data_IF_233635282302
#
_entry.id   IF_233635282302
#
_cell.length_a   1.000
_cell.length_b   1.000
_cell.length_c   1.000
_cell.angle_alpha   90.00
_cell.angle_beta   90.00
_cell.angle_gamma   90.00
#
_symmetry.space_group_name_H-M   'P 1'
#
loop_
_entity.id
_entity.type
_entity.pdbx_description
1 polymer ?
#
# COMPACT_ATOMS: atom_id res chain seq x y z
N UNK A 1 -52.12 9.87 -20.16
CA UNK A 1 -51.75 10.57 -21.14
C UNK A 1 -49.86 11.06 -20.47
N UNK A 2 -49.04 10.59 -20.80
CA UNK A 2 -47.75 10.47 -21.65
C UNK A 2 -47.59 11.73 -22.00
N UNK A 3 -46.15 11.69 -22.33
CA UNK A 3 -44.70 11.55 -22.09
C UNK A 3 -44.05 12.68 -22.63
N UNK A 4 -42.80 12.26 -22.27
CA UNK A 4 -41.69 13.00 -23.17
C UNK A 4 -40.70 14.27 -22.40
N UNK A 5 -39.47 14.17 -22.18
CA UNK A 5 -38.47 14.14 -22.46
C UNK A 5 -37.76 15.75 -22.20
N UNK A 6 -36.28 15.81 -22.27
CA UNK A 6 -35.16 15.64 -22.47
C UNK A 6 -34.18 16.84 -21.56
N UNK A 7 -33.10 15.89 -20.72
CA UNK A 7 -32.12 15.92 -21.37
C UNK A 7 -30.67 16.74 -20.89
N UNK A 8 -30.29 16.93 -20.42
CA UNK A 8 -28.54 16.69 -20.91
C UNK A 8 -27.44 16.52 -19.66
N UNK A 9 -26.60 15.87 -19.35
CA UNK A 9 -25.35 16.00 -18.67
C UNK A 9 -24.79 17.21 -18.38
N UNK A 10 -24.24 17.53 -17.56
CA UNK A 10 -23.05 18.66 -17.41
C UNK A 10 -21.95 18.03 -15.99
N UNK A 11 -21.30 17.97 -16.23
CA UNK A 11 -19.76 18.05 -15.59
C UNK A 11 -19.43 19.16 -14.85
N UNK A 12 -19.83 19.64 -13.20
CA UNK A 12 -18.89 20.25 -12.82
C UNK A 12 -18.26 19.93 -11.49
N UNK A 13 -17.16 20.52 -11.27
CA UNK A 13 -16.32 19.94 -10.21
C UNK A 13 -16.45 20.29 -8.77
N UNK A 14 -16.63 19.12 -7.59
CA UNK A 14 -17.07 19.16 -6.75
C UNK A 14 -15.77 19.92 -5.85
N UNK A 15 -16.25 21.40 -5.78
CA UNK A 15 -16.01 22.44 -4.53
C UNK A 15 -16.35 22.35 -3.19
N UNK A 16 -15.61 21.99 -2.50
CA UNK A 16 -16.55 21.71 -0.97
C UNK A 16 -16.60 23.71 -0.72
N UNK A 17 -17.97 24.24 0.08
CA UNK A 17 -17.98 25.61 -0.24
C UNK A 17 -17.91 26.00 1.35
N UNK A 18 -17.65 25.54 2.33
CA UNK A 18 -18.68 25.57 4.09
C UNK A 18 -18.21 24.87 4.82
N UNK A 19 -17.65 25.11 5.97
CA UNK A 19 -17.46 24.48 7.68
C UNK A 19 -18.75 23.41 7.71
N UNK A 20 -19.57 23.87 7.42
CA UNK A 20 -20.91 23.45 8.14
C UNK A 20 -21.08 21.74 7.06
N UNK A 21 -20.95 22.00 6.08
CA UNK A 21 -20.78 20.42 4.39
C UNK A 21 -19.74 19.79 5.11
N UNK A 22 -18.68 19.96 5.63
CA UNK A 22 -17.81 19.01 6.47
C UNK A 22 -17.56 17.95 7.36
N UNK A 23 -19.28 19.08 8.09
CA UNK A 23 -19.75 18.32 9.83
C UNK A 23 -20.64 17.20 9.24
N UNK A 24 -20.75 17.31 8.23
CA UNK A 24 -21.56 16.26 7.51
C UNK A 24 -20.96 14.53 7.27
N UNK A 25 -19.75 14.84 7.41
CA UNK A 25 -18.97 13.48 6.94
C UNK A 25 -18.89 12.61 8.80
N UNK A 26 -19.77 13.04 9.47
CA UNK A 26 -19.99 12.32 10.92
C UNK A 26 -20.00 10.90 10.78
N UNK A 27 -19.42 10.04 10.15
CA UNK A 27 -19.58 8.68 9.99
C UNK A 27 -18.09 8.29 10.89
N UNK A 28 -17.26 8.94 11.16
CA UNK A 28 -16.24 8.33 12.28
C UNK A 28 -16.12 8.80 13.53
N UNK A 29 -16.90 9.75 13.86
CA UNK A 29 -16.55 10.28 15.35
C UNK A 29 -17.25 9.45 16.35
N UNK A 30 -18.82 9.77 15.49
CA UNK A 30 -19.33 9.20 17.00
C UNK A 30 -19.73 7.53 17.59
N UNK A 31 -18.70 6.69 16.69
CA UNK A 31 -18.82 5.06 16.76
C UNK A 31 -17.80 4.88 17.13
N UNK A 32 -16.80 6.16 17.54
CA UNK A 32 -15.53 5.08 18.32
C UNK A 32 -15.24 5.82 19.71
N UNK A 33 -16.07 7.06 19.90
CA UNK A 33 -16.37 8.10 20.91
C UNK A 33 -14.89 9.07 21.03
N UNK A 34 -14.56 8.88 19.46
CA UNK A 34 -13.15 10.16 18.87
C UNK A 34 -14.36 11.55 19.74
N UNK A 35 -13.84 12.38 20.13
CA UNK A 35 -14.21 13.88 19.96
C UNK A 35 -14.19 14.55 19.09
N UNK A 36 -15.52 15.10 18.60
CA UNK A 36 -15.86 15.96 17.65
C UNK A 36 -14.57 16.69 17.26
N UNK A 37 -14.34 16.91 15.97
CA UNK A 37 -13.34 17.47 15.38
C UNK A 37 -12.94 19.35 16.06
N UNK A 38 -12.86 19.73 17.21
CA UNK A 38 -12.28 21.01 17.43
C UNK A 38 -10.43 21.40 17.33
N UNK A 39 -10.08 19.55 17.07
CA UNK A 39 -8.95 20.33 16.81
C UNK A 39 -8.02 20.85 15.92
N UNK A 40 -7.70 21.92 15.76
CA UNK A 40 -7.07 22.39 14.16
C UNK A 40 -5.72 21.79 14.03
N UNK A 41 -5.41 20.75 14.47
CA UNK A 41 -4.06 19.71 13.97
C UNK A 41 -4.51 18.48 13.69
N UNK A 42 -5.80 17.54 13.79
CA UNK A 42 -6.44 17.15 13.28
C UNK A 42 -7.13 17.53 11.82
N UNK A 43 -7.34 18.47 11.69
CA UNK A 43 -8.20 19.35 10.47
C UNK A 43 -6.70 19.22 9.72
N UNK A 44 -5.82 20.07 9.88
CA UNK A 44 -4.60 20.10 8.90
C UNK A 44 -4.41 19.11 8.25
N UNK A 45 -4.17 17.43 9.26
CA UNK A 45 -3.97 16.46 8.74
C UNK A 45 -4.69 15.68 7.62
N UNK A 46 -6.26 15.69 7.84
CA UNK A 46 -7.05 15.85 7.33
C UNK A 46 -6.95 16.37 5.75
N UNK A 47 -6.49 17.70 5.74
CA UNK A 47 -6.40 18.74 4.59
C UNK A 47 -5.32 18.09 3.80
N UNK A 48 -4.11 17.57 4.82
CA UNK A 48 -2.86 17.07 3.98
C UNK A 48 -3.12 15.47 3.19
N UNK A 49 -3.98 14.90 3.95
CA UNK A 49 -4.06 13.35 3.53
C UNK A 49 -4.87 13.78 1.77
N UNK A 50 -5.56 14.48 1.56
CA UNK A 50 -6.42 14.63 0.44
C UNK A 50 -5.41 16.21 -0.34
N UNK A 51 -4.70 16.80 -0.06
CA UNK A 51 -3.58 17.62 -0.68
C UNK A 51 -2.62 16.66 -1.29
N UNK A 52 -2.02 15.72 -0.44
CA UNK A 52 -1.09 14.56 -0.56
C UNK A 52 -1.54 13.20 -1.50
N UNK A 53 -2.77 13.36 -1.28
CA UNK A 53 -3.10 11.94 -2.48
C UNK A 53 -3.39 12.48 -3.55
N UNK A 54 -4.01 13.57 -3.95
CA UNK A 54 -4.09 14.79 -5.13
C UNK A 54 -2.68 14.95 -5.83
N UNK A 55 -1.59 15.40 -4.87
CA UNK A 55 -0.37 15.37 -5.51
C UNK A 55 0.40 14.37 -6.26
N UNK A 56 -0.09 13.27 -5.50
CA UNK A 56 0.53 12.03 -6.20
C UNK A 56 -0.22 11.31 -7.18
N UNK A 57 -1.53 11.69 -7.37
CA UNK A 57 -2.07 11.41 -8.67
C UNK A 57 -1.93 11.95 -9.83
N UNK A 58 -1.85 13.48 -10.01
CA UNK A 58 -1.81 14.66 -10.70
C UNK A 58 0.14 14.10 -11.20
N UNK A 59 1.02 14.01 -9.88
CA UNK A 59 2.27 13.67 -10.67
C UNK A 59 2.40 12.07 -11.68
N UNK A 60 1.49 11.46 -10.86
CA UNK A 60 1.60 10.53 -11.30
C UNK A 60 1.46 10.38 -12.92
N UNK A 61 0.17 10.82 -12.99
CA UNK A 61 -0.66 11.49 -14.01
C UNK A 61 0.51 11.81 -15.38
N UNK A 62 0.85 12.90 -14.69
CA UNK A 62 1.34 13.58 -15.70
C UNK A 62 2.86 12.88 -16.13
N UNK A 63 3.64 12.19 -15.18
CA UNK A 63 5.25 11.53 -15.85
C UNK A 63 4.57 10.37 -16.81
N UNK A 64 3.38 9.67 -16.38
CA UNK A 64 3.20 8.48 -17.08
C UNK A 64 1.50 8.66 -17.59
N UNK A 65 0.68 9.15 -18.31
CA UNK A 65 -0.39 9.50 -19.20
C UNK A 65 -1.06 8.06 -19.27
N UNK A 66 -0.54 7.46 -19.35
CA UNK A 66 -1.03 5.80 -20.13
C UNK A 66 -1.13 4.82 -18.90
N UNK A 67 -0.90 5.39 -17.45
CA UNK A 67 -1.38 4.75 -16.42
C UNK A 67 -2.71 4.66 -15.63
N UNK A 68 -3.31 3.60 -15.93
CA UNK A 68 -4.66 3.40 -15.24
C UNK A 68 -4.96 4.11 -13.87
N UNK A 69 -6.44 3.99 -13.58
CA UNK A 69 -6.58 5.29 -12.53
C UNK A 69 -6.40 4.04 -11.56
N UNK A 70 -6.72 2.85 -12.00
CA UNK A 70 -6.90 1.73 -10.62
C UNK A 70 -5.52 1.19 -10.17
N UNK A 71 -4.97 1.44 -10.93
CA UNK A 71 -3.11 1.04 -10.51
C UNK A 71 -2.40 2.14 -9.99
N UNK A 72 -3.09 3.69 -10.33
CA UNK A 72 -2.49 4.21 -9.28
C UNK A 72 -3.23 4.64 -8.06
N UNK A 73 -4.33 4.19 -8.32
CA UNK A 73 -5.31 3.91 -6.77
C UNK A 73 -4.66 2.97 -5.66
N UNK A 74 -4.10 1.55 -6.22
CA UNK A 74 -3.67 0.99 -5.97
C UNK A 74 -2.17 1.33 -5.17
N UNK A 75 -1.47 2.13 -6.14
CA UNK A 75 -0.23 2.60 -5.22
C UNK A 75 -0.11 3.84 -4.62
N UNK A 76 -1.41 4.27 -4.43
CA UNK A 76 -1.68 5.19 -3.64
C UNK A 76 -2.10 4.80 -2.13
N UNK A 77 -2.49 3.55 -1.89
CA UNK A 77 -2.72 3.31 -0.69
C UNK A 77 -1.49 3.23 0.29
N UNK A 78 -0.43 2.81 -0.09
CA UNK A 78 0.59 2.80 0.49
C UNK A 78 1.34 4.18 1.44
N UNK A 79 0.99 5.48 0.36
CA UNK A 79 1.04 6.93 0.63
C UNK A 79 0.60 7.40 1.51
N UNK A 80 -0.74 6.67 2.45
CA UNK A 80 -1.36 6.78 3.20
C UNK A 80 -1.03 6.38 4.33
N UNK A 81 -0.10 5.19 4.28
CA UNK A 81 0.63 4.85 5.65
C UNK A 81 1.83 5.50 5.56
N UNK A 82 2.62 5.83 4.55
CA UNK A 82 3.52 6.40 4.22
C UNK A 82 3.50 8.14 5.23
N UNK A 83 2.10 8.94 5.53
CA UNK A 83 1.51 9.87 5.46
C UNK A 83 1.55 9.94 7.59
N UNK A 84 0.61 8.73 7.61
CA UNK A 84 0.88 8.72 9.05
C UNK A 84 1.85 8.22 9.73
N UNK A 85 2.85 7.12 9.29
CA UNK A 85 4.08 7.72 9.76
C UNK A 85 4.92 8.99 9.82
N UNK A 86 4.62 9.90 9.25
CA UNK A 86 5.84 11.12 9.20
C UNK A 86 4.61 11.49 10.35
N UNK A 87 3.21 11.76 10.38
CA UNK A 87 2.35 12.11 11.51
C UNK A 87 3.26 11.75 13.23
N UNK A 88 2.93 10.04 13.30
CA UNK A 88 3.75 9.60 14.33
C UNK A 88 5.12 10.28 14.54
N UNK A 89 5.58 10.71 13.43
CA UNK A 89 7.64 10.55 13.26
C UNK A 89 7.46 12.56 14.36
N UNK A 90 6.21 13.12 13.78
CA UNK A 90 6.34 14.62 13.97
C UNK A 90 6.68 15.15 12.77
N UNK A 91 6.78 14.99 11.49
CA UNK A 91 7.43 15.24 10.42
C UNK A 91 6.73 16.14 9.76
N UNK A 92 7.49 16.82 8.54
CA UNK A 92 6.59 17.59 7.78
C UNK A 92 5.27 16.99 7.01
N UNK A 93 4.29 16.68 6.75
CA UNK A 93 3.47 15.73 5.82
C UNK A 93 3.54 16.64 4.55
N UNK A 94 4.56 15.89 3.69
CA UNK A 94 4.94 16.40 1.88
C UNK A 94 4.88 14.99 1.16
N UNK A 95 4.18 15.18 0.00
CA UNK A 95 5.05 14.13 -1.11
C UNK A 95 6.01 14.55 -1.40
N UNK A 96 7.32 13.37 -0.97
CA UNK A 96 8.82 13.52 -0.90
C UNK A 96 8.81 12.52 -2.22
N UNK A 97 9.81 13.34 -3.28
CA UNK A 97 10.21 12.43 -4.60
C UNK A 97 10.31 10.78 -4.00
N UNK A 98 11.08 10.34 -2.65
CA UNK A 98 11.39 8.99 -2.57
C UNK A 98 10.03 8.46 -2.46
N UNK A 99 8.98 9.08 -1.65
CA UNK A 99 7.32 8.51 -1.45
C UNK A 99 6.63 8.45 -3.34
N UNK A 100 6.98 9.56 -3.88
CA UNK A 100 6.24 9.45 -4.97
C UNK A 100 6.92 8.30 -5.90
N UNK A 101 8.44 8.04 -6.14
CA UNK A 101 9.12 6.66 -6.58
C UNK A 101 8.67 5.51 -6.19
N UNK A 102 9.10 5.57 -4.66
CA UNK A 102 8.28 4.15 -4.23
C UNK A 102 6.98 3.87 -4.28
N UNK A 103 6.54 4.35 -3.93
CA UNK A 103 4.57 4.31 -4.66
C UNK A 103 4.00 3.67 -6.19
N UNK A 104 5.42 4.67 -6.98
CA UNK A 104 5.58 4.29 -8.63
C UNK A 104 6.04 3.10 -9.03
N UNK A 105 7.07 2.38 -8.07
CA UNK A 105 7.05 1.03 -8.39
C UNK A 105 6.33 0.09 -8.77
N UNK A 106 5.36 -0.03 -7.69
CA UNK A 106 4.21 -1.18 -8.08
C UNK A 106 3.58 -1.20 -9.17
N UNK A 107 2.98 -0.02 -9.89
CA UNK A 107 2.65 -0.18 -11.14
C UNK A 107 3.87 -0.86 -12.44
N UNK A 108 4.84 -0.68 -12.27
CA UNK A 108 5.60 -1.12 -13.17
C UNK A 108 6.17 -2.31 -12.81
N UNK A 109 6.56 -2.65 -11.47
CA UNK A 109 7.18 -3.97 -11.08
C UNK A 109 5.97 -5.29 -11.15
N UNK A 110 4.96 -4.97 -10.42
CA UNK A 110 3.98 -6.18 -10.66
C UNK A 110 3.09 -6.60 -11.58
N UNK A 111 3.35 -5.55 -12.92
CA UNK A 111 3.17 -6.19 -14.05
C UNK A 111 4.77 -7.09 -14.90
N UNK A 112 6.01 -6.95 -14.10
CA UNK A 112 6.83 -7.70 -14.62
C UNK A 112 7.00 -9.14 -13.49
N UNK A 113 6.73 -8.58 -12.40
CA UNK A 113 6.67 -9.99 -11.30
C UNK A 113 6.11 -10.89 -10.87
N UNK A 114 4.12 -10.53 -11.63
CA UNK A 114 3.18 -10.72 -11.36
C UNK A 114 2.51 -11.79 -12.39
N UNK A 115 2.64 -11.02 -13.76
CA UNK A 115 2.08 -11.15 -15.16
C UNK A 115 2.95 -12.74 -15.27
N UNK A 116 1.77 -13.76 -15.57
CA UNK A 116 2.14 -15.12 -16.27
C UNK A 116 3.20 -15.02 -17.50
N UNK A 117 2.42 -14.04 -18.37
CA UNK A 117 3.05 -13.53 -19.94
C UNK A 117 4.34 -13.71 -20.10
N UNK A 118 5.46 -13.13 -18.95
CA UNK A 118 6.38 -12.75 -19.04
C UNK A 118 7.18 -14.35 -18.19
N UNK A 119 8.02 -14.46 -19.43
CA UNK A 119 8.82 -15.32 -19.49
C UNK A 119 9.73 -15.74 -17.98
N UNK A 120 10.31 -16.72 -17.68
CA UNK A 120 10.88 -17.08 -16.42
C UNK A 120 12.63 -16.37 -16.50
N UNK A 121 12.83 -16.49 -17.81
CA UNK A 121 14.67 -15.70 -18.36
C UNK A 121 14.32 -14.22 -18.18
N UNK A 122 13.37 -13.74 -18.91
CA UNK A 122 12.90 -12.03 -18.31
C UNK A 122 12.76 -11.65 -16.94
N UNK A 123 12.07 -12.52 -15.91
CA UNK A 123 12.11 -12.19 -14.44
C UNK A 123 13.32 -12.55 -13.77
N UNK A 124 14.37 -13.37 -13.79
CA UNK A 124 15.43 -13.90 -13.48
C UNK A 124 16.18 -12.30 -13.73
N UNK A 125 16.41 -11.91 -15.58
CA UNK A 125 17.28 -10.96 -15.62
C UNK A 125 16.84 -9.72 -15.17
N UNK A 126 15.41 -9.77 -15.14
CA UNK A 126 15.11 -8.38 -14.45
C UNK A 126 15.08 -8.43 -12.78
N UNK A 127 15.14 -9.51 -11.82
CA UNK A 127 15.33 -9.47 -10.55
C UNK A 127 16.81 -9.21 -10.61
N UNK A 128 17.69 -9.68 -11.35
CA UNK A 128 19.57 -9.37 -10.90
C UNK A 128 19.91 -7.76 -11.78
N UNK A 129 19.10 -7.36 -12.94
CA UNK A 129 19.22 -6.05 -13.28
C UNK A 129 18.89 -5.17 -11.89
N UNK A 130 17.73 -5.03 -12.02
CA UNK A 130 16.96 -4.33 -10.97
C UNK A 130 17.83 -4.26 -9.58
N UNK A 131 17.79 -5.64 -9.03
CA UNK A 131 18.58 -5.58 -7.90
C UNK A 131 19.87 -4.79 -7.78
N UNK A 132 21.00 -5.03 -8.77
CA UNK A 132 22.25 -4.48 -9.18
C UNK A 132 21.91 -2.72 -9.51
N UNK A 133 20.90 -2.43 -10.11
CA UNK A 133 20.36 -0.57 -9.83
C UNK A 133 19.89 -0.16 -9.01
N UNK A 134 19.21 -1.11 -7.72
CA UNK A 134 18.83 -1.01 -6.34
C UNK A 134 20.40 -0.73 -5.56
N UNK A 135 21.40 -1.25 -5.78
CA UNK A 135 22.70 -1.14 -5.12
C UNK A 135 23.54 -0.59 -5.49
N UNK A 136 23.99 -0.43 -6.20
CA UNK A 136 25.39 0.12 -7.01
C UNK A 136 24.89 1.59 -7.36
N UNK A 137 23.82 1.19 -7.90
CA UNK A 137 23.05 2.69 -9.03
C UNK A 137 23.91 2.32 -10.57
N UNK A 138 23.71 3.76 -11.43
CA UNK A 138 23.87 3.53 -12.33
C UNK A 138 25.11 4.26 -12.63
N UNK A 139 25.82 3.84 -13.59
CA UNK A 139 27.53 4.15 -13.99
C UNK A 139 27.58 5.51 -13.95
N UNK A 140 26.86 6.49 -14.24
CA UNK A 140 27.04 7.92 -14.33
C UNK A 140 26.38 8.63 -13.28
N UNK A 141 25.86 7.37 -12.02
CA UNK A 141 24.93 8.32 -10.72
C UNK A 141 26.06 9.58 -10.48
N UNK A 142 25.42 10.69 -10.05
CA UNK A 142 26.00 11.92 -9.43
C UNK A 142 25.18 12.57 -8.68
N UNK A 143 25.69 12.47 -6.62
CA UNK A 143 24.77 12.63 -5.96
C UNK A 143 24.10 13.84 -5.82
N UNK A 144 24.77 14.95 -7.08
CA UNK A 144 24.60 15.89 -6.72
C UNK A 144 23.72 16.41 -7.70
N UNK A 145 23.22 15.42 -9.06
CA UNK A 145 22.30 15.69 -10.15
C UNK A 145 20.59 15.61 -9.33
N UNK A 146 19.54 16.43 -9.68
CA UNK A 146 18.29 16.21 -9.00
C UNK A 146 17.60 15.71 -10.53
N UNK A 147 17.05 14.43 -10.57
CA UNK A 147 16.40 13.66 -11.58
C UNK A 147 15.30 14.48 -11.38
N UNK A 148 14.65 15.40 -12.77
CA UNK A 148 14.00 15.96 -13.34
C UNK A 148 12.52 15.78 -13.67
N UNK A 149 12.26 14.07 -13.61
CA UNK A 149 10.83 13.65 -14.06
C UNK A 149 10.70 13.57 -15.22
N UNK A 150 12.07 13.28 -16.38
CA UNK A 150 11.95 12.87 -17.37
C UNK A 150 11.90 11.58 -17.85
N UNK A 151 11.41 11.11 -18.79
CA UNK A 151 11.36 9.33 -18.87
C UNK A 151 13.44 9.25 -19.31
N UNK A 152 13.92 8.35 -18.96
CA UNK A 152 14.87 7.76 -19.33
C UNK A 152 15.19 7.24 -21.19
N UNK A 153 15.95 7.76 -21.57
CA UNK A 153 15.95 7.09 -23.13
C UNK A 153 16.60 5.58 -22.64
N UNK A 154 15.30 4.55 -23.03
CA UNK A 154 15.18 3.45 -22.80
C UNK A 154 16.33 2.32 -23.73
N UNK A 155 17.06 3.27 -25.23
CA UNK A 155 18.20 2.43 -25.74
C UNK A 155 19.38 2.86 -25.49
N UNK A 156 19.41 3.31 -23.97
CA UNK A 156 20.99 3.54 -23.34
C UNK A 156 20.52 2.60 -22.24
N UNK A 157 19.60 1.77 -21.76
CA UNK A 157 19.63 0.90 -21.36
C UNK A 157 20.02 -0.88 -21.84
N UNK A 158 21.39 -1.06 -21.59
CA UNK A 158 22.12 -2.32 -22.18
C UNK A 158 21.77 -3.58 -21.78
N UNK A 159 19.96 -4.16 -22.22
CA UNK A 159 18.98 -4.60 -21.03
C UNK A 159 19.19 -5.77 -22.15
N UNK A 160 19.31 -7.37 -21.41
CA UNK A 160 19.11 -8.51 -21.94
C UNK A 160 18.40 -9.23 -23.01
N UNK A 161 18.38 -9.55 -24.37
CA UNK A 161 17.34 -9.88 -25.00
C UNK A 161 15.77 -10.03 -24.48
N UNK A 162 15.89 -11.22 -23.29
CA UNK A 162 14.76 -11.18 -22.36
C UNK A 162 13.80 -10.20 -22.15
N UNK A 163 14.79 -8.75 -22.07
CA UNK A 163 14.33 -7.89 -21.44
C UNK A 163 13.32 -6.87 -22.48
N UNK A 164 14.46 -6.97 -23.45
CA UNK A 164 13.97 -6.08 -24.75
C UNK A 164 12.42 -5.73 -25.15
N UNK A 165 11.42 -6.55 -24.94
CA UNK A 165 10.46 -6.55 -24.62
C UNK A 165 10.02 -5.45 -24.05
N UNK A 166 10.09 -5.14 -22.81
CA UNK A 166 9.78 -4.37 -21.81
C UNK A 166 10.58 -3.21 -21.55
N UNK A 167 11.60 -2.59 -22.45
CA UNK A 167 12.08 -1.79 -22.03
C UNK A 167 12.14 -0.60 -21.60
N UNK A 168 10.88 0.03 -22.24
CA UNK A 168 9.93 0.89 -21.57
C UNK A 168 9.27 1.29 -20.05
N UNK A 169 9.06 -0.36 -19.67
CA UNK A 169 9.12 -0.41 -18.48
C UNK A 169 9.68 -0.30 -17.26
N UNK A 170 11.30 -1.01 -17.93
CA UNK A 170 12.25 -1.37 -17.13
C UNK A 170 12.79 0.01 -16.89
N UNK A 171 12.96 1.42 -17.82
CA UNK A 171 12.77 2.70 -18.13
C UNK A 171 12.47 3.36 -16.65
N UNK A 172 11.05 3.36 -16.66
CA UNK A 172 9.78 4.01 -15.41
C UNK A 172 10.67 3.65 -14.30
N UNK A 173 11.10 2.34 -14.12
CA UNK A 173 11.62 1.09 -12.79
C UNK A 173 12.64 2.07 -12.59
N UNK A 174 13.54 2.42 -13.38
CA UNK A 174 15.40 3.16 -13.39
C UNK A 174 14.61 4.65 -12.73
N UNK A 175 13.83 5.29 -13.48
CA UNK A 175 12.95 6.91 -13.07
C UNK A 175 13.03 6.68 -12.02
N UNK A 176 12.01 5.74 -11.41
CA UNK A 176 11.38 5.68 -10.04
C UNK A 176 12.28 5.69 -8.69
N UNK A 177 13.77 5.07 -9.33
CA UNK A 177 14.89 4.73 -8.80
C UNK A 177 15.43 6.49 -8.58
N UNK A 178 15.48 6.98 -9.06
CA UNK A 178 16.37 8.37 -9.83
C UNK A 178 15.54 9.27 -8.72
N UNK A 179 14.13 8.96 -9.01
CA UNK A 179 13.18 9.89 -8.00
C UNK A 179 13.69 9.94 -6.73
N UNK A 180 13.83 8.46 -6.25
CA UNK A 180 14.55 8.12 -4.73
C UNK A 180 16.05 8.91 -4.26
N UNK A 181 16.44 8.72 -5.38
CA UNK A 181 17.65 9.29 -5.32
C UNK A 181 17.94 10.84 -5.21
N UNK A 182 16.94 11.77 -5.67
CA UNK A 182 16.62 13.11 -5.28
C UNK A 182 16.85 13.34 -3.83
N UNK A 183 16.32 12.28 -3.02
CA UNK A 183 16.01 12.62 -0.90
C UNK A 183 17.22 11.86 -0.57
N UNK A 184 17.52 10.85 -1.20
CA UNK A 184 18.54 9.96 -0.41
C UNK A 184 19.97 9.65 -1.31
N UNK A 185 20.83 10.41 -0.41
CA UNK A 185 22.48 9.99 -1.35
C UNK A 185 22.66 7.85 -0.64
N UNK A 186 22.84 7.38 -1.72
CA UNK A 186 23.18 5.88 -1.67
C UNK A 186 24.18 5.91 -0.96
N UNK A 187 25.58 6.08 -0.53
CA UNK A 187 26.87 6.41 0.26
C UNK A 187 26.38 6.61 1.50
N UNK A 188 25.83 7.56 1.63
CA UNK A 188 24.98 8.25 3.14
C UNK A 188 23.73 7.24 3.49
N UNK A 189 23.02 6.89 3.00
CA UNK A 189 21.74 6.07 3.56
C UNK A 189 21.74 4.72 2.72
N UNK A 190 22.73 3.91 2.99
CA UNK A 190 22.79 2.94 2.32
C UNK A 190 21.68 2.10 2.89
N UNK A 191 20.80 2.08 3.89
CA UNK A 191 19.95 1.47 4.46
C UNK A 191 18.49 1.78 3.81
N UNK A 192 18.40 2.54 3.06
CA UNK A 192 17.37 2.98 1.98
C UNK A 192 17.12 1.97 0.74
N UNK A 193 18.20 2.00 0.01
CA UNK A 193 18.79 0.43 -0.80
C UNK A 193 18.72 -0.48 -0.30
N UNK A 194 19.21 -0.62 0.59
CA UNK A 194 19.08 -1.85 1.29
C UNK A 194 17.91 -2.48 1.22
N UNK A 195 16.85 -1.18 1.99
CA UNK A 195 15.35 -1.75 2.36
C UNK A 195 14.89 -2.25 0.84
N UNK A 196 14.78 -1.37 -0.36
CA UNK A 196 13.53 -1.63 -1.35
C UNK A 196 15.02 -2.80 -1.68
N UNK A 197 15.99 -2.90 -1.56
CA UNK A 197 16.43 -3.83 -2.57
C UNK A 197 15.99 -5.65 -1.81
N UNK A 198 16.00 -5.24 -0.67
CA UNK A 198 15.37 -6.54 0.19
C UNK A 198 13.43 -6.60 0.13
N UNK A 199 12.97 -5.58 -0.36
CA UNK A 199 11.50 -5.88 -1.07
C UNK A 199 11.44 -6.75 -2.19
N UNK A 200 12.07 -5.98 -2.93
CA UNK A 200 12.28 -7.19 -4.44
C UNK A 200 12.61 -7.91 -4.24
N UNK A 201 13.57 -8.55 -3.81
CA UNK A 201 13.78 -9.24 -2.88
C UNK A 201 12.75 -10.80 -2.78
N UNK A 202 12.36 -10.21 -1.96
CA UNK A 202 10.94 -10.59 -1.08
C UNK A 202 9.64 -11.13 -2.51
N UNK A 203 9.56 -9.80 -3.23
CA UNK A 203 8.42 -9.86 -4.37
C UNK A 203 8.81 -10.88 -5.51
N UNK A 204 10.29 -11.16 -5.47
CA UNK A 204 10.78 -12.10 -6.24
C UNK A 204 10.65 -13.12 -6.34
N UNK A 205 10.55 -13.42 -4.26
CA UNK A 205 10.44 -14.75 -3.84
C UNK A 205 8.96 -14.68 -3.53
N UNK A 206 7.96 -14.12 -4.16
CA UNK A 206 6.59 -14.34 -3.76
C UNK A 206 5.98 -14.82 -4.72
N UNK A 207 6.84 -14.81 -6.26
CA UNK A 207 6.75 -15.85 -7.44
C UNK A 207 6.45 -17.22 -7.15
N UNK A 208 7.15 -17.87 -5.55
CA UNK A 208 7.07 -19.16 -5.28
C UNK A 208 5.71 -19.97 -5.36
N UNK A 209 4.85 -18.33 -4.67
CA UNK A 209 3.22 -18.81 -4.37
C UNK A 209 2.46 -18.90 -5.49
N UNK A 210 2.87 -18.66 -7.18
CA UNK A 210 2.16 -18.93 -8.59
C UNK A 210 2.41 -20.10 -8.67
N UNK A 211 1.35 -20.82 -8.90
CA UNK A 211 1.19 -22.22 -9.71
C UNK A 211 1.93 -22.13 -10.68
N UNK A 212 2.92 -22.41 -10.87
CA UNK A 212 3.68 -23.09 -12.15
C UNK A 212 3.96 -24.82 -12.30
N UNK A 213 3.01 -25.26 -12.66
CA UNK A 213 2.43 -27.41 -12.57
C UNK A 213 4.11 -27.81 -13.11
N UNK A 214 4.63 -27.29 -13.91
CA UNK A 214 6.00 -27.66 -14.40
C UNK A 214 6.91 -28.44 -13.63
N UNK A 215 7.05 -27.82 -12.13
CA UNK A 215 8.02 -28.13 -11.12
C UNK A 215 7.73 -29.06 -10.07
N UNK A 216 6.16 -29.25 -10.21
CA UNK A 216 5.28 -30.11 -8.87
C UNK A 216 5.55 -29.40 -7.85
N UNK A 217 6.29 -28.06 -7.54
CA UNK A 217 6.31 -26.93 -6.76
C UNK A 217 5.02 -27.32 -5.67
N UNK A 218 4.82 -27.33 -4.52
CA UNK A 218 3.59 -27.12 -3.81
C UNK A 218 4.42 -26.41 -2.34
N UNK A 219 4.38 -25.28 -2.05
CA UNK A 219 4.94 -24.36 -0.84
C UNK A 219 3.83 -24.77 0.28
N UNK A 220 4.86 -24.92 1.29
CA UNK A 220 4.08 -25.97 2.81
C UNK A 220 2.85 -24.38 3.55
N UNK A 221 2.23 -24.82 4.10
CA UNK A 221 1.45 -23.50 4.97
C UNK A 221 2.50 -22.64 5.56
N UNK A 222 3.71 -23.34 6.56
CA UNK A 222 4.40 -22.44 7.14
C UNK A 222 5.41 -21.49 5.85
N UNK A 223 5.33 -21.97 4.89
CA UNK A 223 6.47 -21.32 3.83
C UNK A 223 5.56 -20.41 3.39
N UNK A 224 3.94 -20.56 2.69
CA UNK A 224 3.52 -19.22 2.41
C UNK A 224 3.22 -17.87 3.72
N UNK A 225 3.37 -18.43 4.79
CA UNK A 225 3.05 -17.49 5.89
C UNK A 225 4.28 -17.07 5.94
N UNK A 226 5.93 -17.62 5.87
CA UNK A 226 7.03 -16.83 5.83
C UNK A 226 7.06 -15.78 4.52
N UNK A 227 6.71 -16.06 3.48
CA UNK A 227 6.89 -15.22 2.42
C UNK A 227 5.66 -13.97 2.50
N UNK A 228 4.82 -14.39 2.99
CA UNK A 228 3.69 -13.28 3.35
C UNK A 228 4.35 -11.77 4.54
N UNK A 229 4.76 -12.81 5.60
CA UNK A 229 5.61 -11.50 6.27
C UNK A 229 7.08 -11.43 6.44
N UNK A 230 7.66 -11.73 5.02
CA UNK A 230 8.71 -11.02 4.56
C UNK A 230 8.14 -10.30 3.51
N UNK A 231 7.20 -10.70 2.78
CA UNK A 231 7.40 -9.35 2.25
C UNK A 231 6.44 -8.14 2.41
N UNK A 232 5.09 -8.17 3.34
CA UNK A 232 4.64 -7.61 3.97
C UNK A 232 5.40 -6.32 4.96
N UNK A 233 6.40 -7.41 5.54
CA UNK A 233 7.21 -6.18 6.72
C UNK A 233 8.19 -5.71 5.43
N UNK A 234 9.12 -6.26 4.57
CA UNK A 234 9.85 -5.48 3.97
C UNK A 234 9.26 -4.46 3.10
N UNK A 235 8.39 -4.43 2.96
CA UNK A 235 7.49 -3.45 2.56
C UNK A 235 7.45 -1.88 3.69
N UNK A 236 6.89 -2.32 4.32
CA UNK A 236 6.61 -1.12 5.29
C UNK A 236 8.05 -0.81 5.95
N UNK A 237 9.32 -1.41 6.43
CA UNK A 237 10.53 -1.47 6.36
C UNK A 237 10.98 -0.44 5.50
N UNK A 238 10.78 -0.54 4.46
CA UNK A 238 11.25 0.11 2.72
C UNK A 238 10.92 1.72 3.03
N UNK A 239 9.50 1.45 3.07
CA UNK A 239 8.58 2.84 3.02
C UNK A 239 9.20 3.63 4.37
N UNK A 240 9.36 3.28 4.90
CA UNK A 240 9.62 4.14 6.62
C UNK A 240 11.15 4.40 6.26
N UNK A 241 12.00 3.97 6.05
CA UNK A 241 13.70 4.37 5.43
C UNK A 241 13.41 5.53 4.48
N UNK A 242 12.48 5.36 3.33
CA UNK A 242 12.68 6.46 2.25
C UNK A 242 11.94 7.87 3.17
N UNK A 243 11.00 7.45 4.51
CA UNK A 243 11.19 8.70 5.11
C UNK A 243 11.71 9.93 6.30
N UNK A 244 12.27 8.48 7.27
CA UNK A 244 13.77 8.70 8.16
C UNK A 244 14.83 8.56 7.60
N UNK A 245 15.45 7.70 6.70
CA UNK A 245 16.75 7.31 6.09
C UNK A 245 17.35 6.30 7.08
N UNK A 246 17.01 6.73 8.21
CA UNK A 246 17.60 5.52 9.64
C UNK A 246 16.49 4.77 10.23
N UNK A 247 16.34 3.08 10.56
CA UNK A 247 16.01 2.94 11.80
C UNK A 247 16.29 2.37 12.58
N UNK A 248 16.13 2.22 14.21
CA UNK A 248 16.14 0.98 14.97
C UNK A 248 15.59 -0.82 14.76
N UNK A 249 16.30 -1.08 15.51
CA UNK A 249 15.92 -2.36 15.57
C UNK A 249 14.45 -2.62 15.99
N UNK A 250 13.78 -2.14 16.89
CA UNK A 250 12.70 -1.77 17.54
C UNK A 250 11.86 -1.38 16.24
N UNK A 251 11.84 -0.35 16.25
CA UNK A 251 11.05 0.10 14.46
C UNK A 251 10.85 -0.94 13.53
N UNK A 252 12.19 -1.67 12.96
CA UNK A 252 11.66 -2.29 12.24
C UNK A 252 11.16 -3.97 12.54
N UNK A 253 11.27 -4.43 13.60
CA UNK A 253 10.05 -5.40 14.37
C UNK A 253 8.56 -4.96 14.51
N UNK A 254 8.69 -3.49 14.96
CA UNK A 254 7.21 -2.95 14.85
C UNK A 254 6.84 -2.77 12.95
N UNK A 255 7.26 -2.55 12.40
CA UNK A 255 7.20 -2.47 11.45
C UNK A 255 6.73 -3.85 10.17
N UNK A 256 7.84 -4.99 10.97
CA UNK A 256 7.70 -6.70 10.19
C UNK A 256 6.19 -6.55 10.44
N UNK A 257 5.71 -6.68 12.09
CA UNK A 257 4.43 -6.64 12.31
C UNK A 257 3.05 -6.28 11.77
N UNK A 258 3.50 -5.10 11.77
CA UNK A 258 2.38 -4.60 10.69
C UNK A 258 2.93 -4.70 9.75
N UNK A 259 3.26 -4.88 8.90
CA UNK A 259 3.39 -5.12 7.61
C UNK A 259 2.93 -6.45 7.18
N UNK A 260 2.89 -7.46 8.14
CA UNK A 260 2.86 -9.00 7.88
C UNK A 260 0.85 -8.28 8.22
N UNK A 261 0.12 -7.94 8.99
CA UNK A 261 -0.72 -7.80 9.32
C UNK A 261 -1.89 -7.02 7.89
N UNK A 262 -1.26 -6.06 7.27
CA UNK A 262 -1.52 -5.58 6.01
C UNK A 262 -0.97 -6.45 4.39
N UNK A 263 -0.15 -6.84 4.90
CA UNK A 263 -0.08 -8.07 3.52
C UNK A 263 -1.18 -9.18 3.76
N UNK A 264 -1.52 -9.38 4.82
CA UNK A 264 -2.75 -10.81 5.09
C UNK A 264 -4.23 -10.09 4.79
N UNK A 265 -4.06 -8.33 4.99
CA UNK A 265 -5.15 -7.68 4.47
C UNK A 265 -5.38 -7.94 3.05
N UNK A 266 -4.38 -7.70 2.21
CA UNK A 266 -4.32 -7.82 0.42
C UNK A 266 -4.74 -9.06 0.39
N UNK A 267 -4.28 -10.12 0.68
CA UNK A 267 -4.32 -11.17 0.21
C UNK A 267 -5.83 -11.66 0.84
N UNK A 268 -6.40 -11.11 1.77
CA UNK A 268 -7.78 -11.48 1.58
C UNK A 268 -9.01 -10.56 0.63
N UNK A 269 -8.09 -9.62 0.28
CA UNK A 269 -8.91 -8.22 -0.66
C UNK A 269 -8.80 -9.08 -2.17
N UNK A 270 -8.01 -9.91 -2.22
CA UNK A 270 -7.15 -10.07 -3.46
C UNK A 270 -8.09 -11.76 -3.68
N UNK A 271 -8.68 -12.15 -3.11
CA UNK A 271 -9.23 -13.83 -2.99
C UNK A 271 -9.45 -14.35 -4.56
N UNK A 272 -10.06 -13.29 -5.18
CA UNK A 272 -10.66 -14.16 -6.13
C UNK A 272 -9.53 -14.03 -7.37
N UNK A 273 -8.71 -12.75 -7.17
CA UNK A 273 -7.80 -12.43 -8.23
C UNK A 273 -6.62 -13.41 -8.05
N UNK A 274 -6.58 -13.99 -6.76
CA UNK A 274 -5.29 -14.71 -6.64
C UNK A 274 -5.92 -16.34 -6.95
N UNK A 275 -6.80 -16.71 -6.45
CA UNK A 275 -7.36 -18.25 -7.57
C UNK A 275 -7.60 -18.18 -8.40
N UNK A 276 -8.22 -16.82 -9.51
CA UNK A 276 -8.31 -17.04 -10.52
C UNK A 276 -6.74 -16.94 -11.51
N UNK A 277 -5.76 -16.78 -10.63
CA UNK A 277 -4.22 -16.81 -10.95
C UNK A 277 -3.40 -17.70 -10.43
N UNK A 278 -4.27 -18.93 -9.41
CA UNK A 278 -3.33 -19.87 -8.96
C UNK A 278 -2.33 -19.62 -7.93
N UNK A 279 -2.41 -18.55 -7.35
CA UNK A 279 -1.62 -17.93 -6.18
C UNK A 279 -2.24 -18.48 -4.98
N UNK A 280 -1.44 -18.88 -4.38
CA UNK A 280 -1.37 -19.81 -3.05
C UNK A 280 -0.78 -18.87 -1.46
N UNK A 281 -2.12 -18.08 -1.15
CA UNK A 281 -2.06 -17.28 -0.11
C UNK A 281 -2.88 -18.21 0.97
N UNK A 282 -2.92 -17.60 2.63
CA UNK A 282 -3.15 -18.04 3.74
C UNK A 282 -4.67 -18.25 3.54
N UNK A 283 -5.49 -17.32 2.58
CA UNK A 283 -6.71 -17.28 2.31
C UNK A 283 -7.25 -18.10 1.40
N UNK A 284 -6.59 -18.32 0.04
CA UNK A 284 -6.65 -19.52 -1.14
C UNK A 284 -6.64 -20.76 -0.71
N UNK A 285 -5.51 -20.89 0.36
CA UNK A 285 -5.23 -22.20 0.68
C UNK A 285 -6.07 -22.76 1.83
N UNK A 286 -6.68 -22.67 2.28
CA UNK A 286 -8.01 -22.56 3.38
C UNK A 286 -9.08 -23.16 2.22
N UNK A 287 -9.33 -22.51 1.19
CA UNK A 287 -10.69 -22.56 0.18
C UNK A 287 -10.51 -24.13 -0.62
N UNK A 288 -9.06 -24.52 -0.80
CA UNK A 288 -8.40 -25.18 -1.46
C UNK A 288 -8.24 -26.64 -0.34
N UNK A 289 -8.60 -26.60 0.85
CA UNK A 289 -8.45 -27.84 1.31
C UNK A 289 -9.97 -27.75 1.77
N UNK A 290 -11.19 -27.24 1.54
CA UNK A 290 -12.22 -27.05 1.49
C UNK A 290 -12.84 -26.57 3.04
N UNK A 291 -12.38 -25.73 3.54
CA UNK A 291 -12.45 -25.14 4.37
C UNK A 291 -13.29 -23.45 4.25
N UNK A 292 -13.90 -22.87 5.25
CA UNK A 292 -14.22 -21.17 5.10
C UNK A 292 -13.25 -20.19 5.34
N UNK A 293 -13.39 -19.52 4.52
CA UNK A 293 -12.44 -18.37 4.99
C UNK A 293 -12.76 -17.80 6.63
N UNK A 294 -14.14 -18.14 7.19
CA UNK A 294 -14.19 -17.59 8.32
C UNK A 294 -12.66 -18.09 9.91
N UNK A 295 -12.46 -18.83 10.00
CA UNK A 295 -11.05 -18.90 10.91
C UNK A 295 -9.97 -18.20 10.47
N UNK A 296 -9.49 -17.95 8.74
CA UNK A 296 -8.22 -16.79 8.44
C UNK A 296 -8.64 -15.86 8.67
N UNK A 297 -9.71 -15.08 8.45
CA UNK A 297 -10.37 -13.97 8.66
C UNK A 297 -10.41 -13.63 10.30
N UNK A 298 -11.02 -14.28 11.22
CA UNK A 298 -11.06 -14.18 12.88
C UNK A 298 -9.51 -13.70 13.31
N UNK A 299 -8.60 -14.34 12.05
CA UNK A 299 -7.26 -14.89 12.74
C UNK A 299 -6.93 -13.32 12.53
N UNK A 300 -7.18 -13.21 11.19
CA UNK A 300 -6.77 -11.28 10.87
C UNK A 300 -7.21 -10.32 11.82
N UNK A 301 -8.59 -10.77 12.16
CA UNK A 301 -9.07 -9.51 12.77
C UNK A 301 -8.36 -9.42 14.17
N UNK A 302 -7.89 -10.67 14.63
CA UNK A 302 -7.27 -10.90 16.13
C UNK A 302 -5.99 -10.66 15.93
N UNK A 303 -5.49 -10.62 14.95
CA UNK A 303 -3.88 -10.11 14.53
C UNK A 303 -4.35 -8.97 15.10
N UNK A 304 -5.31 -7.75 13.97
CA UNK A 304 -5.13 -5.96 14.10
C UNK A 304 -5.81 -5.74 15.42
N UNK A 305 -6.54 -6.02 16.20
CA UNK A 305 -7.05 -5.76 17.24
C UNK A 305 -6.37 -6.35 18.45
N UNK A 306 -5.56 -7.31 18.65
CA UNK A 306 -4.13 -7.34 19.58
C UNK A 306 -3.48 -6.58 19.82
N UNK A 307 -3.33 -5.55 19.03
CA UNK A 307 -2.17 -4.51 18.91
C UNK A 307 -1.92 -3.48 19.78
N UNK A 308 -2.31 -4.02 20.89
CA UNK A 308 -1.99 -4.07 22.38
C UNK A 308 -0.25 -4.37 22.45
N UNK A 309 -0.24 -5.27 21.29
CA UNK A 309 1.03 -5.76 21.24
C UNK A 309 2.46 -4.84 20.87
N UNK A 310 1.92 -3.57 20.74
CA UNK A 310 2.50 -2.19 20.68
C UNK A 310 1.75 -1.18 20.63
N UNK A 311 1.59 -0.74 22.20
CA UNK A 311 1.24 0.30 22.58
C UNK A 311 2.07 1.67 22.51
N UNK A 312 3.32 1.13 22.16
CA UNK A 312 4.01 2.46 22.13
C UNK A 312 5.14 1.92 20.48
N UNK A 313 4.87 3.11 19.68
CA UNK A 313 5.95 3.16 18.43
C UNK A 313 7.60 3.42 18.80
N UNK A 314 8.35 2.69 18.85
CA UNK A 314 9.53 3.03 19.69
C UNK A 314 10.76 4.08 18.93
N UNK A 315 10.02 5.32 19.30
CA UNK A 315 11.29 6.52 19.60
C UNK A 315 10.74 7.85 20.21
N UNK A 316 9.20 7.07 21.45
CA UNK A 316 8.61 8.42 22.00
C UNK A 316 9.35 9.10 22.68
N UNK A 317 10.88 9.16 22.74
CA UNK A 317 12.00 9.79 23.90
C UNK A 317 12.60 10.95 23.08
N UNK A 318 12.24 11.34 21.63
CA UNK A 318 12.08 12.29 20.88
C UNK A 318 11.40 13.85 21.51
N UNK A 319 10.27 13.69 22.14
CA UNK A 319 9.23 14.06 22.59
C UNK A 319 9.26 14.53 23.80
N UNK A 320 10.09 14.39 24.78
CA UNK A 320 9.84 15.16 26.24
C UNK A 320 9.91 16.59 26.46
N UNK A 321 9.67 17.59 25.45
CA UNK A 321 9.82 18.87 25.94
C UNK A 321 7.90 19.45 26.02
N UNK A 322 7.41 18.39 25.46
CA UNK A 322 5.86 18.98 24.97
C UNK A 322 4.95 17.40 25.40
N UNK A 323 5.31 16.48 26.01
CA UNK A 323 4.95 15.26 25.78
C UNK A 323 3.33 14.89 25.81
N UNK A 324 2.16 15.64 26.39
CA UNK A 324 0.80 15.37 26.33
C UNK A 324 0.44 15.91 24.71
N UNK A 325 0.67 16.19 23.98
CA UNK A 325 -0.06 16.65 22.94
C UNK A 325 0.40 15.24 21.66
N UNK A 326 1.80 15.25 21.33
CA UNK A 326 2.41 14.51 20.70
C UNK A 326 1.71 13.15 21.10
N UNK A 327 2.56 12.25 22.24
CA UNK A 327 1.70 11.11 22.53
C UNK A 327 0.02 10.57 22.14
N UNK A 328 -0.85 11.73 22.17
CA UNK A 328 -1.96 11.87 22.13
C UNK A 328 -2.32 11.71 20.64
N UNK A 329 -1.53 12.31 19.85
CA UNK A 329 -1.63 12.30 18.39
C UNK A 329 -1.41 11.14 17.74
N UNK A 330 0.09 10.67 18.11
CA UNK A 330 0.24 9.03 17.89
C UNK A 330 -0.80 7.92 17.76
N UNK A 331 -1.32 8.11 19.55
CA UNK A 331 -1.84 6.99 19.80
C UNK A 331 -3.18 7.00 18.77
N UNK A 332 -3.79 8.52 18.27
CA UNK A 332 -5.26 8.77 17.53
C UNK A 332 -4.61 8.13 16.26
N UNK A 333 -3.62 8.63 16.03
CA UNK A 333 -2.84 7.93 14.10
C UNK A 333 -3.45 6.46 14.13
N UNK A 334 -2.67 5.38 14.76
CA UNK A 334 -2.19 4.02 15.34
C UNK A 334 -3.52 3.66 15.29
N UNK A 335 -4.81 4.06 15.88
CA UNK A 335 -6.14 3.85 16.43
C UNK A 335 -6.47 4.33 14.88
N UNK A 336 -7.05 5.01 14.57
CA UNK A 336 -7.41 5.37 12.78
C UNK A 336 -6.97 4.39 12.22
N UNK A 337 -5.07 3.92 12.06
CA UNK A 337 -5.33 3.02 11.40
C UNK A 337 -5.95 1.57 11.11
N UNK A 338 -5.79 0.98 13.00
CA UNK A 338 -6.23 0.12 13.23
C UNK A 338 -8.01 0.05 12.76
N UNK A 339 -8.81 0.87 13.13
CA UNK A 339 -10.37 0.90 12.84
C UNK A 339 -10.24 0.92 11.03
N UNK A 340 -9.41 1.49 10.35
CA UNK A 340 -9.36 1.62 8.99
C UNK A 340 -9.15 0.40 7.93
N UNK A 341 -8.03 -0.27 9.09
CA UNK A 341 -7.94 -1.73 8.59
C UNK A 341 -8.99 -2.61 8.65
N UNK A 342 -9.49 -2.58 9.98
CA UNK A 342 -11.30 -3.40 10.24
C UNK A 342 -12.06 -2.55 9.27
N UNK A 343 -12.23 -1.45 8.72
CA UNK A 343 -13.24 -1.39 7.55
C UNK A 343 -13.13 -1.86 6.23
N UNK A 344 -11.55 -2.24 5.98
CA UNK A 344 -11.06 -2.94 4.73
C UNK A 344 -11.41 -4.57 4.95
N UNK A 345 -11.24 -4.94 5.94
CA UNK A 345 -11.77 -6.54 6.30
C UNK A 345 -12.66 -6.38 6.23
N UNK A 346 -13.90 -6.16 6.80
CA UNK A 346 -15.28 -5.83 6.78
C UNK A 346 -15.76 -5.54 5.54
N UNK A 347 -14.92 -5.13 4.75
CA UNK A 347 -15.50 -4.72 3.48
C UNK A 347 -15.08 -5.62 2.14
N UNK A 348 -14.17 -6.37 2.37
CA UNK A 348 -13.74 -7.74 1.79
C UNK A 348 -14.36 -8.87 2.08
N UNK A 349 -14.98 -8.74 3.36
CA UNK A 349 -15.42 -9.73 3.80
C UNK A 349 -16.91 -9.66 2.96
N UNK A 350 -17.57 -8.36 3.11
CA UNK A 350 -18.83 -7.98 2.51
C UNK A 350 -19.04 -8.79 1.05
N UNK A 351 -18.04 -9.10 0.57
CA UNK A 351 -18.06 -8.81 -1.20
C UNK A 351 -17.20 -11.01 -1.32
N UNK A 352 -17.35 -11.09 -0.50
CA UNK A 352 -17.23 -12.33 -0.61
C UNK A 352 -17.66 -13.70 0.62
N UNK A 353 -19.39 -13.51 0.53
CA UNK A 353 -20.30 -13.88 0.78
C UNK A 353 -20.14 -16.00 0.48
N UNK A 354 -20.04 -16.00 0.10
CA UNK A 354 -19.91 -17.28 -0.64
C UNK A 354 -19.05 -18.24 -0.27
N UNK A 355 -17.97 -17.86 0.45
CA UNK A 355 -16.61 -18.10 0.93
C UNK A 355 -16.68 -18.63 2.42
N UNK A 356 -17.57 -17.85 3.07
CA UNK A 356 -17.88 -17.79 4.58
C UNK A 356 -19.51 -18.70 4.83
N UNK A 357 -18.99 -19.27 6.14
CA UNK A 357 -20.62 -19.41 6.61
C UNK A 357 -21.34 -18.55 6.72
N UNK A 358 -22.85 -19.02 6.51
CA UNK A 358 -23.83 -18.12 6.77
C UNK A 358 -24.29 -17.47 8.47
N UNK A 359 -23.34 -18.58 9.41
CA UNK A 359 -23.37 -18.03 10.66
C UNK A 359 -22.44 -16.82 10.60
N UNK A 360 -21.11 -17.38 10.52
CA UNK A 360 -20.10 -16.15 10.69
C UNK A 360 -20.48 -14.62 9.65
N UNK A 361 -20.41 -15.38 8.88
CA UNK A 361 -21.34 -13.96 7.24
C UNK A 361 -21.90 -12.95 8.61
N UNK A 362 -23.47 -13.31 8.91
CA UNK A 362 -24.49 -12.71 9.71
C UNK A 362 -23.30 -12.06 11.06
N UNK A 363 -23.03 -12.74 11.63
CA UNK A 363 -22.34 -12.65 13.24
C UNK A 363 -21.59 -11.17 12.68
N UNK A 364 -20.76 -11.69 11.74
CA UNK A 364 -19.47 -10.35 11.30
C UNK A 364 -20.34 -9.03 10.73
N UNK A 365 -21.15 -9.33 10.35
CA UNK A 365 -22.27 -7.93 9.54
C UNK A 365 -22.58 -7.01 10.83
N UNK A 366 -23.07 -7.88 11.87
CA UNK A 366 -23.55 -6.69 12.33
C UNK A 366 -22.35 -5.88 13.64
N UNK A 367 -21.18 -6.18 13.21
CA UNK A 367 -19.85 -5.37 13.79
C UNK A 367 -19.34 -4.26 12.77
N UNK A 368 -20.54 -4.39 11.49
CA UNK A 368 -19.61 -3.43 10.49
C UNK A 368 -20.39 -2.19 10.48
N UNK A 369 -20.02 -1.24 10.83
CA UNK A 369 -20.77 0.43 10.52
C UNK A 369 -21.55 0.98 9.31
N UNK A 370 -21.04 0.26 8.54
CA UNK A 370 -22.04 0.19 7.05
C UNK A 370 -22.80 -0.73 6.95
N UNK A 371 -23.97 -1.03 6.09
CA UNK A 371 -24.21 -1.82 5.48
C UNK A 371 -24.03 -2.77 4.71
N UNK A 372 -23.36 -4.13 4.58
CA UNK A 372 -22.84 -5.10 3.71
C UNK A 372 -23.36 -4.97 2.44
N UNK A 373 -24.35 -4.55 2.24
CA UNK A 373 -25.21 -3.96 0.80
C UNK A 373 -24.94 -3.33 0.25
N UNK A 374 -24.36 -2.04 0.81
CA UNK A 374 -23.66 -0.58 0.60
C UNK A 374 -22.51 -0.86 0.17
N UNK A 375 -21.58 -1.94 0.97
CA UNK A 375 -19.90 -2.03 0.91
C UNK A 375 -19.70 -2.70 -0.46
N UNK A 376 -20.91 -3.65 -0.94
CA UNK A 376 -20.18 -4.52 -1.87
C UNK A 376 -20.33 -3.51 -3.92
N UNK A 377 -20.92 -2.41 -3.27
CA UNK A 377 -21.23 -1.29 -4.73
C UNK A 377 -20.14 -0.32 -5.18
N UNK A 378 -19.59 -0.29 -3.81
CA UNK A 378 -18.31 0.85 -3.58
C UNK A 378 -17.33 0.32 -2.80
N UNK A 379 -16.24 0.78 -2.85
CA UNK A 379 -15.05 0.48 -2.46
C UNK A 379 -14.87 1.98 -1.68
N UNK A 380 -14.85 1.23 -0.15
CA UNK A 380 -14.43 2.66 0.88
C UNK A 380 -13.30 3.55 0.79
N UNK A 381 -12.40 2.54 0.43
CA UNK A 381 -10.73 3.22 -0.23
C UNK A 381 -11.27 4.54 -1.11
N UNK A 382 -12.19 4.45 -2.36
CA UNK A 382 -12.61 4.95 -3.14
C UNK A 382 -13.30 6.37 -2.96
N UNK A 383 -13.88 6.30 -1.82
CA UNK A 383 -14.40 7.58 -1.21
C UNK A 383 -13.44 8.53 -1.06
N UNK A 384 -12.39 8.20 -0.31
CA UNK A 384 -10.93 8.93 -0.18
C UNK A 384 -10.50 9.77 -1.45
N UNK A 385 -10.72 9.56 -2.83
CA UNK A 385 -10.29 9.47 -3.74
C UNK A 385 -10.78 10.57 -4.65
N UNK A 386 -12.41 10.99 -3.99
CA UNK A 386 -13.35 12.22 -4.35
C UNK A 386 -13.30 12.98 -3.61
N UNK A 387 -12.83 13.02 -2.58
CA UNK A 387 -13.08 13.82 -1.66
C UNK A 387 -11.87 14.69 -1.36
#
# INVERSE_FOLDING_TARGET
MAATNDGSDSDIPFEFKTYEEFKRFHLWNDMFNVPPLNNNVLYGIYQSLGRITNEFLEKGKRYDPTIGEDQLFKAGRTVWFMIAFQTQMNLSLTLTDSIFGYNMLYPYTDDLVDCNDVSREAKKDFARIFYERLLIGESNYNPKSHFNGQQSNVAELNLPPSLQPYADRVGKIFDMVSFIENDWIRNEHQGVYMGLATIHESQMKSTMQHAQPDNGYAPTMAQIEQISAEKGGASLIAAVFLIEGRLTRAKMAYLEYLGFGLQLLDDLQDVEEDMKNNHRTIFTQSLADGQTLDAPTARLIQYCYYASAFEKFPDDQRTVSNARSGETLAHYVRASMIMFSMLLILEAVSRLPQYYSEEFYREISTFCPLPFDDLKVARVEKTFWTA
#
